data_IF_927909033409
#
_entry.id   IF_927909033409
#
_cell.length_a   1.000
_cell.length_b   1.000
_cell.length_c   1.000
_cell.angle_alpha   90.00
_cell.angle_beta   90.00
_cell.angle_gamma   90.00
#
_symmetry.space_group_name_H-M   'P 1'
#
loop_
_entity.id
_entity.type
_entity.pdbx_description
1 polymer ?
#
# COMPACT_ATOMS: atom_id res chain seq x y z
N UNK A 1 27.82 0.55 -15.62
CA UNK A 1 27.31 -0.54 -14.76
C UNK A 1 26.05 0.46 -13.95
N UNK A 2 25.26 -0.34 -13.35
CA UNK A 2 24.24 0.45 -12.49
C UNK A 2 24.59 1.41 -11.63
N UNK A 3 24.67 2.16 -10.65
CA UNK A 3 25.36 2.48 -9.17
C UNK A 3 24.17 2.85 -8.15
N UNK A 4 24.26 1.53 -7.54
CA UNK A 4 23.45 1.69 -6.28
C UNK A 4 23.41 2.20 -5.34
N UNK A 5 22.95 2.61 -4.56
CA UNK A 5 22.70 3.45 -3.01
C UNK A 5 21.47 2.84 -2.76
N UNK A 6 21.91 2.02 -1.11
CA UNK A 6 20.75 2.15 0.27
C UNK A 6 20.41 2.65 1.19
N UNK A 7 19.76 3.88 1.38
CA UNK A 7 19.50 4.82 2.00
C UNK A 7 18.87 3.96 3.10
N UNK A 8 19.01 4.15 4.75
CA UNK A 8 18.39 3.66 6.01
C UNK A 8 18.92 4.29 7.01
N UNK A 9 18.09 4.10 7.90
CA UNK A 9 18.31 4.68 9.22
C UNK A 9 19.86 4.17 9.50
N UNK A 10 20.77 4.90 10.61
CA UNK A 10 22.05 4.23 10.95
C UNK A 10 21.91 2.92 12.46
N UNK A 11 21.25 2.18 11.87
CA UNK A 11 20.68 0.29 12.15
C UNK A 11 20.53 -0.40 11.81
N UNK A 12 20.53 -2.00 11.98
CA UNK A 12 20.50 -3.24 11.12
C UNK A 12 19.19 -3.17 10.52
N UNK A 13 18.14 -3.35 11.15
CA UNK A 13 16.72 -2.93 11.08
C UNK A 13 16.00 -3.76 9.99
N UNK A 14 15.74 -3.39 9.16
CA UNK A 14 14.93 -3.90 7.78
C UNK A 14 15.78 -3.69 6.39
N UNK A 15 16.72 -3.29 6.32
CA UNK A 15 18.17 -3.25 5.74
C UNK A 15 19.41 -4.08 5.72
N UNK A 16 19.67 -4.35 7.10
CA UNK A 16 20.41 -5.22 7.06
C UNK A 16 20.19 -7.03 6.32
N UNK A 17 18.82 -7.33 5.69
CA UNK A 17 19.36 -8.15 4.61
C UNK A 17 19.53 -7.73 3.58
N UNK A 18 18.87 -6.75 3.03
CA UNK A 18 19.40 -6.17 2.37
C UNK A 18 20.80 -6.33 1.95
N UNK A 19 21.83 -5.24 2.82
CA UNK A 19 23.25 -5.10 3.36
C UNK A 19 23.75 -6.37 2.72
N UNK A 20 23.26 -7.51 3.74
CA UNK A 20 24.17 -8.99 3.49
C UNK A 20 23.99 -9.25 2.26
N UNK A 21 23.10 -9.38 1.53
CA UNK A 21 22.26 -9.88 -0.10
C UNK A 21 23.43 -8.81 -0.80
N UNK A 22 23.91 -7.74 -1.52
CA UNK A 22 24.68 -6.93 -1.27
C UNK A 22 26.40 -7.72 -1.39
N UNK A 23 26.65 -7.63 -0.05
CA UNK A 23 28.11 -8.32 0.24
C UNK A 23 27.95 -9.64 -0.23
N UNK A 24 27.35 -10.64 -0.46
CA UNK A 24 26.89 -11.91 -0.82
C UNK A 24 27.06 -11.98 -2.15
N UNK A 25 26.86 -11.63 -2.89
CA UNK A 25 26.72 -11.17 -4.37
C UNK A 25 27.47 -10.41 -5.01
N UNK A 26 28.78 -10.03 -4.09
CA UNK A 26 29.93 -9.13 -4.64
C UNK A 26 29.47 -7.95 -5.54
N UNK A 27 28.13 -7.45 -5.10
CA UNK A 27 27.59 -6.17 -5.93
C UNK A 27 28.19 -4.91 -4.83
N UNK A 28 28.46 -3.93 -5.94
CA UNK A 28 29.49 -2.67 -4.88
C UNK A 28 27.78 -1.70 -4.73
N UNK A 29 27.80 -0.97 -3.68
CA UNK A 29 26.41 -0.45 -3.40
C UNK A 29 26.97 0.68 -2.28
N UNK A 30 26.51 1.64 -2.32
CA UNK A 30 26.61 2.96 -1.52
C UNK A 30 25.71 3.07 -0.18
N UNK A 31 26.02 2.33 1.23
CA UNK A 31 25.13 2.49 2.39
C UNK A 31 25.29 3.48 3.12
N UNK A 32 24.40 4.27 2.15
CA UNK A 32 23.88 5.32 2.69
C UNK A 32 23.03 5.83 4.25
N UNK A 33 23.85 5.81 5.61
CA UNK A 33 22.80 5.70 6.36
C UNK A 33 22.67 7.00 7.05
N UNK A 34 21.39 7.37 7.68
CA UNK A 34 20.47 8.49 7.71
C UNK A 34 20.43 8.87 8.97
N UNK A 35 20.38 9.91 9.79
CA UNK A 35 19.55 9.73 11.24
C UNK A 35 18.55 10.29 11.01
N UNK A 36 17.41 10.56 12.28
CA UNK A 36 16.12 11.35 12.27
C UNK A 36 16.02 12.80 11.76
N UNK A 37 16.64 13.30 11.26
CA UNK A 37 16.50 15.16 11.30
C UNK A 37 16.71 14.56 9.63
N UNK A 38 17.78 14.12 9.12
CA UNK A 38 18.20 14.03 8.02
C UNK A 38 17.01 12.86 7.02
N UNK A 39 16.46 12.08 7.58
CA UNK A 39 15.20 11.33 7.09
C UNK A 39 13.62 12.65 6.80
N UNK A 40 13.63 13.28 8.08
CA UNK A 40 12.52 14.19 7.63
C UNK A 40 13.04 15.32 6.45
N UNK A 41 13.97 15.46 6.22
CA UNK A 41 14.65 15.70 5.20
C UNK A 41 14.07 14.84 3.89
N UNK A 42 14.65 14.30 3.74
CA UNK A 42 14.08 13.26 2.61
C UNK A 42 13.18 12.44 2.47
N UNK A 43 12.37 12.03 3.47
CA UNK A 43 11.22 11.94 3.08
C UNK A 43 10.37 12.24 2.45
N UNK A 44 9.56 12.12 1.54
CA UNK A 44 9.20 13.09 0.51
C UNK A 44 7.80 12.72 1.48
N UNK A 45 7.48 14.17 1.20
CA UNK A 45 6.36 14.36 2.05
C UNK A 45 4.43 14.39 1.21
N UNK A 46 4.91 13.21 1.46
CA UNK A 46 3.37 12.07 0.84
C UNK A 46 2.53 11.29 2.49
N UNK A 47 2.69 11.95 3.80
CA UNK A 47 2.07 11.54 4.86
C UNK A 47 1.23 12.68 5.17
N UNK A 48 1.04 13.67 4.29
CA UNK A 48 0.38 15.07 4.75
C UNK A 48 1.16 16.23 5.47
N UNK A 49 0.07 17.33 5.06
CA UNK A 49 1.15 18.74 5.46
C UNK A 49 0.21 19.21 7.13
N UNK A 50 -0.57 18.29 7.65
CA UNK A 50 -0.80 18.62 9.02
C UNK A 50 -1.03 17.72 9.41
N UNK A 51 -1.08 17.56 11.05
CA UNK A 51 -1.06 16.66 12.07
C UNK A 51 -2.52 15.67 11.95
N UNK A 52 -2.96 16.53 11.33
CA UNK A 52 -4.75 16.05 11.09
C UNK A 52 -4.46 15.09 9.89
N UNK A 53 -3.86 15.23 8.46
CA UNK A 53 -4.10 14.93 7.47
C UNK A 53 -3.04 13.35 7.79
N UNK A 54 -1.44 13.73 8.67
CA UNK A 54 -1.35 12.58 9.10
C UNK A 54 -1.39 11.58 9.70
N UNK A 55 -2.45 11.58 10.40
CA UNK A 55 -3.14 10.70 10.81
C UNK A 55 -3.98 10.34 10.11
N UNK A 56 -4.72 10.58 8.82
CA UNK A 56 -5.50 10.01 8.57
C UNK A 56 -5.10 9.00 7.28
N UNK A 57 -3.81 9.72 6.81
CA UNK A 57 -2.94 8.67 5.85
C UNK A 57 -2.73 7.62 6.63
N UNK A 58 -1.98 7.51 8.07
CA UNK A 58 -2.01 6.37 8.83
C UNK A 58 -3.16 5.44 9.23
N UNK A 59 -4.09 6.11 9.60
CA UNK A 59 -5.69 5.00 9.68
C UNK A 59 -5.84 4.78 8.32
N UNK A 60 -5.95 5.18 7.06
CA UNK A 60 -6.14 4.70 5.72
C UNK A 60 -5.13 3.51 5.83
N UNK A 61 -3.58 3.89 5.96
CA UNK A 61 -2.99 2.31 5.62
C UNK A 61 -2.89 1.25 6.48
N UNK A 62 -3.08 1.52 7.85
CA UNK A 62 -3.66 0.82 9.03
C UNK A 62 -4.58 -0.37 8.55
N UNK A 63 -5.97 0.07 7.96
CA UNK A 63 -7.09 -0.67 7.85
C UNK A 63 -6.57 -1.57 6.27
N UNK A 64 -5.80 -0.81 5.60
CA UNK A 64 -5.21 -1.74 4.43
C UNK A 64 -4.25 -2.85 4.56
N UNK A 65 -3.27 -2.40 5.51
CA UNK A 65 -2.59 -3.25 5.75
C UNK A 65 -3.13 -4.33 6.77
N UNK A 66 -3.98 -4.27 7.96
CA UNK A 66 -4.92 -5.07 8.50
C UNK A 66 -5.45 -6.10 7.57
N UNK A 67 -6.12 -5.68 6.32
CA UNK A 67 -7.21 -6.44 5.27
C UNK A 67 -5.78 -7.00 4.71
N UNK A 68 -5.03 -6.84 3.86
CA UNK A 68 -3.67 -7.40 3.29
C UNK A 68 -3.25 -8.98 4.10
N UNK A 69 -2.58 -8.14 5.27
CA UNK A 69 -2.04 -9.60 6.61
C UNK A 69 -3.59 -10.52 6.62
N UNK A 70 -4.33 -10.13 6.33
CA UNK A 70 -5.41 -11.23 6.60
C UNK A 70 -5.87 -12.13 5.01
N UNK A 71 -5.61 -11.41 3.78
CA UNK A 71 -5.62 -12.59 3.10
C UNK A 71 -4.05 -13.60 3.36
N UNK A 72 -3.02 -13.14 3.52
CA UNK A 72 -1.78 -13.85 3.63
C UNK A 72 -1.78 -15.10 4.70
N UNK A 73 -3.35 -14.69 5.18
CA UNK A 73 -3.09 -16.07 6.92
C UNK A 73 -3.81 -16.67 5.90
N UNK A 74 -4.78 -16.88 4.88
CA UNK A 74 -5.25 -17.77 4.30
C UNK A 74 -4.31 -19.32 3.81
N UNK A 75 -5.05 -20.36 4.40
CA UNK A 75 -4.04 -21.59 4.38
C UNK A 75 -3.51 -21.90 2.58
N UNK A 76 -2.80 -22.24 1.89
CA UNK A 76 -2.45 -23.31 0.88
C UNK A 76 -3.80 -24.37 1.02
N UNK A 77 -4.31 -24.82 0.03
CA UNK A 77 -5.38 -25.40 -0.58
C UNK A 77 -5.11 -26.76 0.16
N UNK A 78 -5.72 -27.20 0.89
CA UNK A 78 -5.85 -28.48 1.51
C UNK A 78 -7.34 -29.05 2.20
N UNK A 79 -6.95 -30.70 1.91
CA UNK A 79 -8.73 -31.68 2.03
C UNK A 79 -8.73 -31.75 3.40
N UNK A 80 -7.99 -31.13 3.76
CA UNK A 80 -8.44 -31.19 5.62
C UNK A 80 -9.74 -30.43 5.97
N UNK A 81 -10.20 -30.74 6.54
CA UNK A 81 -11.61 -30.28 7.23
C UNK A 81 -11.17 -28.83 8.26
N UNK A 82 -9.77 -29.06 8.77
CA UNK A 82 -9.81 -28.06 10.08
C UNK A 82 -9.13 -26.87 9.41
N UNK A 83 -8.72 -26.77 8.16
CA UNK A 83 -7.82 -26.61 7.05
C UNK A 83 -9.36 -25.84 6.56
N UNK A 84 -10.17 -26.36 5.86
CA UNK A 84 -11.37 -25.53 5.46
C UNK A 84 -12.21 -24.28 6.60
N UNK A 85 -12.12 -25.13 7.44
CA UNK A 85 -13.56 -24.01 8.32
C UNK A 85 -12.37 -23.17 9.08
N UNK A 86 -11.10 -23.06 9.21
CA UNK A 86 -9.74 -22.20 9.42
C UNK A 86 -9.70 -20.67 7.90
N UNK A 87 -10.16 -21.50 7.05
CA UNK A 87 -10.27 -20.97 5.69
C UNK A 87 -11.36 -19.56 5.64
N UNK A 88 -12.64 -20.60 6.20
CA UNK A 88 -14.03 -19.73 6.67
C UNK A 88 -13.66 -18.84 7.06
N UNK A 89 -13.42 -18.79 8.57
CA UNK A 89 -13.32 -17.52 9.72
C UNK A 89 -12.48 -16.50 8.91
N UNK A 90 -11.08 -17.14 8.28
CA UNK A 90 -10.12 -15.92 8.07
C UNK A 90 -11.01 -15.03 7.08
N UNK A 91 -11.75 -15.93 5.85
CA UNK A 91 -12.33 -14.98 4.67
C UNK A 91 -13.52 -14.18 5.20
N UNK A 92 -14.56 -15.28 6.34
CA UNK A 92 -15.05 -13.80 7.34
C UNK A 92 -14.44 -12.32 7.92
N UNK A 93 -13.44 -12.96 8.29
CA UNK A 93 -12.82 -11.91 8.60
C UNK A 93 -12.15 -10.61 7.93
N UNK A 94 -11.80 -11.46 6.93
CA UNK A 94 -11.45 -10.69 5.61
C UNK A 94 -12.06 -10.06 5.14
N UNK A 95 -13.39 -10.12 5.12
CA UNK A 95 -14.73 -9.83 4.40
C UNK A 95 -15.05 -8.26 5.33
N UNK A 96 -14.96 -8.59 7.02
CA UNK A 96 -15.84 -7.67 7.83
C UNK A 96 -14.65 -6.28 7.76
N UNK A 97 -12.99 -6.83 7.99
CA UNK A 97 -12.03 -5.34 7.38
C UNK A 97 -12.43 -4.96 6.11
N UNK A 98 -12.64 -5.67 5.31
CA UNK A 98 -12.22 -4.93 3.51
C UNK A 98 -13.72 -4.31 3.62
N UNK A 99 -15.09 -4.66 4.20
CA UNK A 99 -16.02 -3.54 4.31
C UNK A 99 -15.76 -2.44 5.64
N UNK A 100 -15.49 -2.40 6.71
CA UNK A 100 -14.56 -1.44 7.30
C UNK A 100 -14.03 -0.20 6.35
N UNK A 101 -12.87 -1.41 6.02
CA UNK A 101 -11.81 -0.34 5.09
C UNK A 101 -12.58 0.66 4.14
N UNK A 102 -13.50 -0.11 3.55
CA UNK A 102 -13.87 0.59 2.18
C UNK A 102 -15.14 1.85 2.48
N UNK A 103 -16.06 1.32 3.97
CA UNK A 103 -16.84 2.53 4.26
C UNK A 103 -16.00 3.37 4.79
N UNK A 104 -14.80 3.44 5.55
CA UNK A 104 -14.08 4.62 6.14
C UNK A 104 -13.51 4.95 5.56
N UNK A 105 -12.56 4.75 4.39
CA UNK A 105 -12.04 5.35 3.27
C UNK A 105 -12.57 5.91 2.15
N UNK A 106 -14.16 5.48 1.79
CA UNK A 106 -14.71 5.86 1.27
C UNK A 106 -15.62 7.12 1.70
N UNK A 107 -16.54 7.30 3.04
CA UNK A 107 -16.59 8.27 3.57
C UNK A 107 -15.29 9.55 3.91
N UNK A 108 -13.96 9.44 4.30
CA UNK A 108 -13.00 9.68 4.33
C UNK A 108 -12.95 10.63 2.53
N UNK A 109 -12.56 10.26 1.39
CA UNK A 109 -12.37 10.53 0.75
C UNK A 109 -14.11 11.29 0.10
N UNK A 110 -14.91 10.72 0.37
CA UNK A 110 -16.79 11.89 -0.09
C UNK A 110 -16.26 12.90 0.37
N UNK A 111 -15.98 13.02 1.96
CA UNK A 111 -15.83 14.53 2.87
C UNK A 111 -14.68 14.94 2.50
N UNK A 112 -13.60 14.70 1.94
CA UNK A 112 -12.38 15.24 1.26
C UNK A 112 -12.55 15.79 -0.05
N UNK A 113 -13.65 15.24 -0.64
CA UNK A 113 -13.98 15.68 -2.17
C UNK A 113 -14.69 16.77 -1.84
N UNK A 114 -15.44 17.04 -1.14
CA UNK A 114 -16.53 18.58 -1.08
C UNK A 114 -15.66 19.60 -0.80
N UNK A 115 -14.15 19.40 -0.64
CA UNK A 115 -13.11 20.57 -0.53
C UNK A 115 -11.76 20.29 -1.05
N UNK A 116 -12.24 19.77 -2.08
CA UNK A 116 -10.93 19.11 -2.80
C UNK A 116 -10.71 18.46 -3.91
N UNK A 117 -9.53 17.62 -4.81
CA UNK A 117 -9.18 17.23 -5.76
C UNK A 117 -9.53 16.16 -6.13
N UNK A 118 -9.74 15.14 -5.57
CA UNK A 118 -9.98 13.16 -5.59
C UNK A 118 -8.61 13.05 -5.20
N UNK A 119 -7.81 13.40 -4.03
CA UNK A 119 -7.25 12.30 -3.45
C UNK A 119 -7.81 12.10 -2.19
N UNK A 120 -7.38 11.28 -1.30
CA UNK A 120 -7.74 10.79 -0.13
C UNK A 120 -7.54 11.31 0.65
N UNK A 121 -6.42 12.09 1.11
CA UNK A 121 -6.02 13.14 2.28
C UNK A 121 -5.78 14.31 2.14
N UNK A 122 -6.25 15.02 1.76
CA UNK A 122 -6.11 16.92 1.73
C UNK A 122 -5.95 16.83 -0.40
N UNK A 123 -5.01 17.83 -0.51
CA UNK A 123 -5.10 18.47 -1.99
C UNK A 123 -3.87 17.53 -3.05
N UNK A 124 -3.11 16.62 -2.43
CA UNK A 124 -1.73 16.37 -3.15
C UNK A 124 -1.78 14.82 -3.06
N UNK A 125 -1.30 14.06 -4.20
CA UNK A 125 -0.88 12.55 -3.41
C UNK A 125 -0.08 12.14 -2.00
N UNK A 126 -1.15 11.62 -1.49
CA UNK A 126 -0.39 11.20 -0.29
C UNK A 126 0.08 9.39 -0.41
N UNK A 127 0.71 8.79 0.84
CA UNK A 127 0.97 7.48 0.68
C UNK A 127 -0.39 6.42 0.79
N UNK A 128 -1.66 7.39 1.07
CA UNK A 128 -3.05 6.99 1.23
C UNK A 128 -3.33 6.45 -0.13
N UNK A 129 -3.05 7.45 -1.27
CA UNK A 129 -3.82 6.91 -2.69
C UNK A 129 -2.74 5.80 -3.26
N UNK A 130 -1.61 5.87 -2.98
CA UNK A 130 -0.87 4.58 -3.88
C UNK A 130 -1.18 3.60 -2.92
N UNK A 131 -1.62 3.40 -1.79
CA UNK A 131 -1.97 2.31 -0.46
C UNK A 131 -3.05 1.88 -1.36
N UNK A 132 -4.26 2.75 -1.89
CA UNK A 132 -5.87 2.28 -2.03
C UNK A 132 -5.58 1.67 -3.21
N UNK A 133 -4.37 2.31 -4.62
CA UNK A 133 -4.59 1.83 -5.09
C UNK A 133 -3.62 0.18 -5.45
N UNK A 134 -2.45 -0.02 -4.42
CA UNK A 134 -1.83 -1.17 -4.72
C UNK A 134 -2.84 -2.59 -3.74
N UNK A 135 -3.57 -1.86 -2.86
CA UNK A 135 -3.98 -2.82 -2.17
C UNK A 135 -5.54 -3.86 -2.55
N UNK A 136 -6.41 -3.41 -3.61
CA UNK A 136 -7.13 -3.41 -4.38
C UNK A 136 -6.69 -3.96 -4.95
N UNK A 137 -5.64 -4.26 -5.97
CA UNK A 137 -5.02 -4.87 -7.46
C UNK A 137 -5.84 -6.10 -7.15
N UNK A 138 -5.56 -6.78 -5.84
CA UNK A 138 -5.68 -8.38 -6.39
C UNK A 138 -7.12 -9.09 -6.02
N UNK A 139 -7.71 -7.91 -5.45
CA UNK A 139 -9.01 -7.91 -5.52
C UNK A 139 -9.99 -8.28 -6.44
N UNK A 140 -9.38 -6.77 -7.26
CA UNK A 140 -10.25 -6.30 -8.64
C UNK A 140 -9.82 -7.43 -9.66
N UNK A 141 -8.21 -8.20 -9.35
CA UNK A 141 -8.30 -9.02 -10.60
C UNK A 141 -9.11 -10.36 -10.37
N UNK A 142 -9.68 -10.37 -8.86
CA UNK A 142 -10.38 -11.97 -8.80
C UNK A 142 -11.67 -11.10 -9.43
N UNK A 143 -12.09 -9.90 -8.58
CA UNK A 143 -13.61 -9.41 -8.57
C UNK A 143 -13.63 -8.32 -9.69
N UNK A 144 -13.69 -7.72 -10.63
CA UNK A 144 -13.91 -6.70 -11.09
C UNK A 144 -14.97 -5.16 -10.55
N UNK A 145 -15.72 -6.10 -10.05
CA UNK A 145 -16.98 -5.53 -9.90
C UNK A 145 -17.03 -5.27 -7.95
N UNK A 146 -15.72 -5.99 -7.07
CA UNK A 146 -15.35 -5.25 -6.10
C UNK A 146 -15.61 -3.96 -5.48
N UNK A 147 -15.91 -2.97 -6.05
CA UNK A 147 -15.59 -1.73 -5.34
C UNK A 147 -17.04 -1.04 -6.41
N UNK A 148 -18.39 -1.29 -7.17
CA UNK A 148 -19.21 -0.73 -7.54
C UNK A 148 -19.90 0.24 -7.07
N UNK A 149 -19.66 -0.06 -5.14
CA UNK A 149 -20.25 1.29 -4.14
C UNK A 149 -19.36 2.02 -4.01
N UNK A 150 -17.81 2.11 -4.33
CA UNK A 150 -17.13 2.97 -3.35
C UNK A 150 -16.49 3.70 -4.60
N UNK A 151 -17.04 4.71 -4.83
CA UNK A 151 -17.10 5.44 -6.13
C UNK A 151 -16.04 6.73 -5.49
N UNK A 152 -15.74 6.93 -4.53
CA UNK A 152 -14.46 7.94 -4.49
C UNK A 152 -13.12 6.48 -4.21
N UNK A 153 -13.52 5.76 -3.50
CA UNK A 153 -12.16 4.72 -3.87
C UNK A 153 -11.76 4.63 -5.92
N UNK A 154 -12.53 4.34 -6.29
CA UNK A 154 -12.58 3.66 -7.70
C UNK A 154 -11.75 5.31 -8.54
N UNK A 155 -12.60 6.59 -7.94
CA UNK A 155 -11.94 7.93 -8.38
C UNK A 155 -10.80 7.74 -7.98
N UNK A 156 -10.04 7.76 -6.64
CA UNK A 156 -8.56 7.74 -6.32
C UNK A 156 -7.57 7.11 -7.27
N UNK A 157 -8.40 5.87 -7.10
CA UNK A 157 -7.44 4.27 -8.04
C UNK A 157 -7.12 5.65 -9.59
N UNK A 158 -8.17 5.95 -9.86
CA UNK A 158 -8.09 6.14 -11.50
C UNK A 158 -7.17 7.13 -11.73
N UNK A 159 -6.87 8.62 -10.62
CA UNK A 159 -6.56 9.47 -10.61
C UNK A 159 -5.16 9.22 -10.51
N UNK A 160 -4.44 7.88 -9.56
CA UNK A 160 -3.12 7.43 -9.48
C UNK A 160 -2.60 6.51 -10.71
N UNK A 161 -3.72 5.95 -11.12
CA UNK A 161 -3.62 5.21 -12.16
C UNK A 161 -3.26 6.27 -13.60
N UNK A 162 -3.45 7.27 -14.18
CA UNK A 162 -3.41 8.28 -14.75
C UNK A 162 -1.88 9.01 -14.51
N UNK A 163 -1.27 9.29 -13.40
CA UNK A 163 -0.10 10.45 -13.11
C UNK A 163 0.88 9.48 -14.24
N UNK A 164 1.61 10.25 -15.11
CA UNK A 164 2.48 9.99 -16.13
C UNK A 164 3.51 8.80 -15.65
N UNK A 165 4.27 8.66 -14.66
CA UNK A 165 5.34 8.28 -14.20
C UNK A 165 4.50 6.59 -13.73
N UNK A 166 3.49 6.69 -12.83
CA UNK A 166 2.65 5.40 -13.03
C UNK A 166 2.01 5.03 -14.07
N UNK A 167 1.46 5.53 -15.05
CA UNK A 167 0.84 5.41 -16.18
C UNK A 167 2.37 4.18 -17.07
N UNK A 168 3.37 4.65 -17.59
CA UNK A 168 4.07 4.55 -17.80
C UNK A 168 5.19 3.45 -17.34
N UNK A 169 5.06 2.97 -15.90
CA UNK A 169 5.29 2.14 -15.13
C UNK A 169 4.15 0.94 -15.42
N UNK A 170 2.90 0.88 -15.28
CA UNK A 170 1.87 0.11 -15.23
C UNK A 170 2.02 -0.61 -16.91
N UNK A 171 2.17 0.33 -17.97
CA UNK A 171 2.43 -0.19 -18.85
C UNK A 171 3.53 -1.25 -20.05
N UNK A 172 4.38 -1.16 -18.89
CA UNK A 172 5.34 -1.98 -18.71
C UNK A 172 5.41 -2.88 -17.52
N UNK A 173 5.25 -2.93 -16.53
CA UNK A 173 5.11 -4.31 -15.48
C UNK A 173 4.41 -5.36 -16.03
N UNK A 174 5.08 -6.69 -15.90
CA UNK A 174 4.74 -7.46 -16.19
C UNK A 174 3.50 -8.20 -15.46
N UNK A 175 2.36 -9.07 -16.16
CA UNK A 175 1.28 -9.60 -15.52
C UNK A 175 1.89 -10.86 -14.84
N UNK A 176 1.06 -10.57 -13.47
CA UNK A 176 1.78 -11.72 -12.52
C UNK A 176 0.46 -12.43 -12.02
N UNK A 177 -0.69 -13.51 -12.06
CA UNK A 177 -1.25 -14.12 -11.97
C UNK A 177 -1.62 -14.99 -10.10
N UNK A 178 -1.23 -14.12 -9.15
CA UNK A 178 -0.93 -14.88 -8.25
C UNK A 178 -2.70 -14.61 -7.56
#
# INVERSE_FOLDING_TARGET
MPKYKLTYFDLRGRAEPTRLLFIVAGVQFEDERIGQEQWKAIKHSLDGESLSQKLKVDEIVEYLVAMKNKMVELPMMSDDPRTEARAEEILKSFKDLMMKACTFIEAQIQRNMKEGNGFAVGNRLTFADIMIFEAFENILATNINALDKCVGIVKCRSKVANMPRIKDYLSKRKYTSF
#
